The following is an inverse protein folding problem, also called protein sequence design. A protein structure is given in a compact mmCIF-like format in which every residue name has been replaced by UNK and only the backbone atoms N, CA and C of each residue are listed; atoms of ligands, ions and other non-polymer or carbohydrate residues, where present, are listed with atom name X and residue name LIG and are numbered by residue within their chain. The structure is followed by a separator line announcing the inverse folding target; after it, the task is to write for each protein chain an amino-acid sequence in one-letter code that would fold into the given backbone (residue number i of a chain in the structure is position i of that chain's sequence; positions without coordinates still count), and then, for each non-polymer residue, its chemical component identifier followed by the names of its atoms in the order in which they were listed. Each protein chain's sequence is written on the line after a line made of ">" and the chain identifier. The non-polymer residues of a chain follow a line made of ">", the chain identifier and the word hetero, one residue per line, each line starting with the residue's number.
data_IF_187591870280
#
_entry.id   IF_187591870280
#
_cell.length_a   1.000
_cell.length_b   1.000
_cell.length_c   1.000
_cell.angle_alpha   90.00
_cell.angle_beta   90.00
_cell.angle_gamma   90.00
#
_symmetry.space_group_name_H-M   'P 1'
#
loop_
_entity.id
_entity.type
_entity.pdbx_description
1 polymer ?
#
# COMPACT_ATOMS: atom_id res chain seq x y z
N UNK A 1 53.35 14.71 -27.44
CA UNK A 1 51.83 14.83 -26.98
C UNK A 1 50.56 14.09 -26.90
N UNK A 2 50.21 13.27 -28.20
CA UNK A 2 49.47 12.19 -28.16
C UNK A 2 49.66 10.93 -27.25
N UNK A 3 50.59 10.44 -26.63
CA UNK A 3 50.92 9.37 -26.55
C UNK A 3 51.01 9.44 -24.72
N UNK A 4 50.88 10.99 -24.03
CA UNK A 4 50.59 11.32 -23.11
C UNK A 4 49.24 11.72 -22.40
N UNK A 5 48.64 12.17 -23.40
CA UNK A 5 46.67 12.17 -23.65
C UNK A 5 46.21 10.60 -23.57
N UNK A 6 46.76 9.78 -23.81
CA UNK A 6 46.54 8.11 -24.09
C UNK A 6 46.83 7.61 -22.68
N UNK A 7 47.97 7.87 -21.97
CA UNK A 7 48.10 7.43 -20.89
C UNK A 7 47.00 8.23 -19.44
N UNK A 8 46.80 9.72 -19.83
CA UNK A 8 45.93 10.47 -18.67
C UNK A 8 44.69 10.04 -19.02
N UNK A 9 44.01 9.54 -20.43
CA UNK A 9 42.98 9.54 -20.40
C UNK A 9 42.31 7.60 -20.36
N UNK A 10 43.55 6.61 -20.43
CA UNK A 10 43.53 5.59 -19.52
C UNK A 10 43.57 5.07 -18.25
N UNK A 11 44.30 6.10 -17.49
CA UNK A 11 44.11 6.27 -16.00
C UNK A 11 42.86 6.97 -15.51
N UNK A 12 42.63 7.76 -16.30
CA UNK A 12 40.97 8.37 -16.02
C UNK A 12 39.85 6.99 -16.05
N UNK A 13 40.26 6.41 -17.15
CA UNK A 13 39.13 4.93 -17.34
C UNK A 13 39.34 3.86 -16.98
N UNK A 14 40.46 4.04 -15.88
CA UNK A 14 40.33 2.89 -15.11
C UNK A 14 40.19 3.55 -13.38
N UNK A 15 40.43 4.65 -13.20
CA UNK A 15 39.98 5.04 -11.62
C UNK A 15 38.36 5.27 -12.11
N UNK A 16 37.67 5.43 -12.94
CA UNK A 16 36.12 5.50 -12.92
C UNK A 16 35.59 3.72 -12.93
N UNK A 17 36.47 3.20 -14.24
CA UNK A 17 36.13 1.91 -13.43
C UNK A 17 35.92 0.93 -12.21
N UNK A 18 37.75 1.45 -11.73
CA UNK A 18 37.82 1.36 -10.04
C UNK A 18 36.35 2.07 -8.88
N UNK A 19 36.13 3.28 -9.03
CA UNK A 19 35.20 3.94 -7.96
C UNK A 19 33.58 2.77 -8.53
N UNK A 20 33.24 2.99 -9.84
CA UNK A 20 32.47 2.10 -9.74
C UNK A 20 32.33 0.43 -9.63
N UNK A 21 33.62 -0.12 -9.69
CA UNK A 21 33.88 -1.51 -8.81
C UNK A 21 33.13 -1.43 -7.70
N UNK A 22 33.57 -0.71 -6.90
CA UNK A 22 33.69 -0.52 -5.12
C UNK A 22 31.78 -0.11 -4.57
N UNK A 23 31.63 1.02 -5.46
CA UNK A 23 30.34 1.07 -5.84
C UNK A 23 29.17 -0.20 -5.90
N UNK A 24 29.11 -1.28 -6.62
CA UNK A 24 28.51 -2.07 -6.86
C UNK A 24 28.95 -2.76 -5.99
N UNK A 25 30.06 -3.06 -5.29
CA UNK A 25 30.33 -4.13 -4.11
C UNK A 25 29.87 -3.78 -3.20
N UNK A 26 29.93 -2.24 -2.69
CA UNK A 26 29.48 -1.79 -1.65
C UNK A 26 27.49 -2.36 -1.37
N UNK A 27 26.58 -1.84 -2.44
CA UNK A 27 25.56 -2.10 -3.32
C UNK A 27 25.10 -3.38 -2.45
N UNK A 28 25.54 -4.17 -3.38
CA UNK A 28 25.29 -5.88 -3.30
C UNK A 28 25.80 -6.10 -1.53
N UNK A 29 27.03 -5.09 -1.00
CA UNK A 29 27.20 -5.70 0.52
C UNK A 29 25.91 -5.20 1.26
N UNK A 30 25.82 -3.83 1.01
CA UNK A 30 24.39 -3.33 1.76
C UNK A 30 23.29 -4.10 1.65
N UNK A 31 23.08 -4.88 0.19
CA UNK A 31 21.73 -5.75 -0.17
C UNK A 31 21.39 -7.09 0.97
N UNK A 32 23.01 -7.43 0.55
CA UNK A 32 23.06 -8.93 1.38
C UNK A 32 23.07 -8.63 2.71
N UNK A 33 23.46 -7.60 3.40
CA UNK A 33 23.19 -7.45 4.89
C UNK A 33 21.68 -7.33 5.22
N UNK A 34 20.83 -6.42 4.56
CA UNK A 34 19.94 -5.88 4.24
C UNK A 34 19.06 -7.33 4.06
N UNK A 35 19.50 -8.59 3.25
CA UNK A 35 18.61 -9.78 3.62
C UNK A 35 18.86 -10.75 4.41
N UNK A 36 19.80 -10.47 4.98
CA UNK A 36 20.38 -11.50 6.06
C UNK A 36 19.92 -10.82 7.42
N UNK A 37 19.67 -9.75 7.39
CA UNK A 37 18.71 -9.30 8.83
C UNK A 37 17.32 -9.26 8.79
N UNK A 38 16.80 -9.28 7.31
CA UNK A 38 15.33 -9.52 7.09
C UNK A 38 15.46 -10.93 7.66
N UNK A 39 15.99 -12.11 6.99
CA UNK A 39 15.79 -13.30 7.67
C UNK A 39 16.04 -13.28 8.94
N UNK A 40 17.22 -13.05 9.32
CA UNK A 40 17.19 -13.04 10.36
C UNK A 40 15.69 -12.44 11.72
N UNK A 41 15.60 -11.48 11.27
CA UNK A 41 14.31 -11.07 12.29
C UNK A 41 12.82 -11.93 11.66
N UNK A 42 12.57 -12.15 10.27
CA UNK A 42 11.43 -13.15 9.92
C UNK A 42 11.38 -14.41 10.47
N UNK A 43 13.01 -15.06 10.89
CA UNK A 43 13.10 -16.34 11.43
C UNK A 43 13.18 -16.21 13.27
N UNK A 44 12.86 -15.18 13.97
CA UNK A 44 12.77 -15.23 14.84
C UNK A 44 12.61 -15.97 16.04
N UNK A 45 13.38 -16.66 17.04
CA UNK A 45 12.51 -17.79 17.91
C UNK A 45 13.63 -17.46 19.49
N UNK A 46 12.18 -17.61 20.11
CA UNK A 46 12.77 -17.53 21.60
C UNK A 46 13.16 -18.21 22.22
N UNK A 47 13.56 -19.18 21.80
CA UNK A 47 14.24 -20.52 21.88
C UNK A 47 15.95 -20.69 21.63
N UNK A 48 16.43 -19.63 20.40
CA UNK A 48 17.49 -19.39 20.44
C UNK A 48 18.06 -18.76 21.42
N UNK A 49 20.00 -19.11 21.27
CA UNK A 49 20.39 -18.37 21.97
C UNK A 49 20.97 -16.72 21.29
N UNK A 50 20.62 -15.84 22.04
CA UNK A 50 20.44 -14.42 22.26
C UNK A 50 20.91 -13.37 23.14
N UNK A 51 20.90 -11.90 22.57
CA UNK A 51 21.72 -10.83 23.20
C UNK A 51 21.58 -11.28 24.47
N UNK A 52 19.82 -11.60 24.82
CA UNK A 52 19.14 -11.17 26.79
C UNK A 52 19.11 -12.47 27.07
N UNK A 53 19.75 -13.76 26.00
CA UNK A 53 19.05 -15.30 26.78
C UNK A 53 19.98 -15.74 26.17
N UNK A 54 20.71 -17.34 27.11
CA UNK A 54 20.82 -18.01 27.15
C UNK A 54 20.11 -19.41 26.55
N UNK A 55 20.10 -19.60 24.96
CA UNK A 55 19.16 -20.42 24.96
C UNK A 55 18.43 -21.70 25.26
N UNK A 56 17.64 -22.11 25.08
CA UNK A 56 16.38 -23.72 25.97
C UNK A 56 17.33 -24.57 24.69
N UNK A 57 17.31 -24.54 24.06
CA UNK A 57 17.70 -25.61 22.37
C UNK A 57 19.04 -25.67 22.04
N UNK A 58 19.83 -27.23 21.94
CA UNK A 58 21.15 -27.11 21.66
C UNK A 58 20.65 -26.56 19.90
N UNK A 59 19.93 -26.64 19.12
CA UNK A 59 19.46 -26.27 17.72
C UNK A 59 19.21 -24.85 17.58
N UNK A 60 19.94 -24.63 16.85
CA UNK A 60 19.21 -23.14 15.84
C UNK A 60 18.16 -23.20 15.31
N UNK A 61 16.99 -22.60 15.29
CA UNK A 61 15.95 -22.08 14.64
C UNK A 61 16.02 -21.47 13.49
N UNK A 62 17.05 -19.88 13.73
CA UNK A 62 16.82 -19.20 12.80
C UNK A 62 17.91 -19.38 11.44
N UNK A 63 17.11 -19.06 10.72
CA UNK A 63 17.56 -19.53 8.94
C UNK A 63 19.09 -18.78 8.95
N UNK A 64 19.45 -18.00 9.20
CA UNK A 64 20.89 -16.96 9.64
C UNK A 64 21.45 -17.63 10.56
N UNK A 65 21.39 -19.15 11.09
CA UNK A 65 22.44 -19.21 12.32
C UNK A 65 22.38 -18.39 13.22
N UNK A 66 23.33 -19.16 14.25
CA UNK A 66 23.43 -18.26 15.54
C UNK A 66 23.73 -16.77 15.48
N UNK A 67 24.12 -16.19 14.47
CA UNK A 67 24.72 -14.99 14.51
C UNK A 67 23.13 -14.17 13.82
N UNK A 68 22.21 -14.87 12.76
CA UNK A 68 21.01 -14.15 13.03
C UNK A 68 19.92 -14.29 13.69
N UNK A 69 20.08 -14.81 14.86
CA UNK A 69 19.42 -15.48 16.36
C UNK A 69 19.77 -14.27 17.34
N UNK A 70 21.04 -13.92 17.15
CA UNK A 70 21.55 -12.64 18.16
C UNK A 70 21.54 -11.47 17.78
N UNK A 71 21.39 -11.69 16.45
CA UNK A 71 21.07 -9.61 15.84
C UNK A 71 19.51 -9.71 16.00
N UNK A 72 18.73 -10.89 15.16
CA UNK A 72 17.19 -11.00 15.77
C UNK A 72 16.64 -10.08 17.31
N UNK A 73 17.29 -10.81 17.97
CA UNK A 73 17.36 -10.76 19.43
C UNK A 73 17.59 -9.58 19.80
N UNK A 74 18.56 -8.98 19.18
CA UNK A 74 18.97 -7.59 19.86
C UNK A 74 18.24 -6.39 19.44
N UNK A 75 17.94 -6.59 18.35
CA UNK A 75 16.87 -5.40 17.46
C UNK A 75 15.74 -5.45 18.00
N UNK A 76 14.94 -6.81 17.87
CA UNK A 76 13.74 -7.25 18.61
C UNK A 76 13.99 -6.62 20.00
N UNK A 77 14.36 -6.84 20.57
CA UNK A 77 15.05 -6.00 22.03
C UNK A 77 14.99 -4.91 22.42
N UNK A 78 15.75 -4.53 21.39
CA UNK A 78 15.74 -2.55 21.20
C UNK A 78 14.75 -1.97 20.76
N UNK A 79 14.20 -2.10 19.20
CA UNK A 79 13.22 -1.44 18.95
C UNK A 79 12.14 -1.82 18.76
N UNK A 80 11.66 -3.23 19.07
CA UNK A 80 10.67 -4.02 18.99
C UNK A 80 10.13 -4.33 17.52
N UNK A 81 8.95 -4.22 17.04
CA UNK A 81 8.42 -4.47 15.25
C UNK A 81 8.77 -3.72 14.07
N UNK A 82 9.41 -2.47 15.58
CA UNK A 82 10.04 -1.29 14.30
C UNK A 82 11.68 -1.88 13.78
N UNK A 83 12.08 -2.79 14.44
CA UNK A 83 13.34 -3.59 13.73
C UNK A 83 13.05 -3.49 12.51
N UNK A 84 11.90 -3.97 11.96
CA UNK A 84 11.62 -4.47 10.66
C UNK A 84 12.03 -3.40 9.63
N UNK A 85 12.07 -1.98 9.76
CA UNK A 85 11.97 -1.04 9.17
C UNK A 85 13.95 -0.98 8.81
N UNK A 86 14.89 -1.58 9.78
CA UNK A 86 16.17 -1.68 9.78
C UNK A 86 16.73 -2.48 8.28
N UNK A 87 15.85 -3.54 7.37
CA UNK A 87 16.37 -4.25 6.58
C UNK A 87 16.35 -3.04 5.19
N UNK A 88 15.03 -2.04 4.82
CA UNK A 88 14.64 -1.76 4.37
C UNK A 88 15.18 -0.13 4.14
N UNK A 89 15.85 -0.05 5.10
CA UNK A 89 16.70 1.37 5.31
C UNK A 89 17.94 1.03 4.54
N UNK A 90 18.28 -0.27 4.80
CA UNK A 90 19.49 -0.73 4.44
C UNK A 90 19.89 -0.84 2.82
N UNK A 91 18.75 -1.10 2.31
CA UNK A 91 18.34 -1.17 0.98
C UNK A 91 18.47 0.13 0.33
N UNK A 92 17.60 0.89 1.02
CA UNK A 92 17.70 2.33 0.75
C UNK A 92 18.86 3.04 0.44
N UNK A 93 19.60 2.53 1.79
CA UNK A 93 21.31 3.43 1.37
C UNK A 93 22.21 3.00 0.86
N UNK A 94 22.00 1.50 0.03
CA UNK A 94 22.86 0.97 -0.67
C UNK A 94 22.53 1.51 -1.97
N UNK A 95 21.03 1.18 -2.19
CA UNK A 95 20.96 2.25 -3.52
C UNK A 95 21.21 3.68 -3.53
N UNK A 96 20.91 4.33 -2.94
CA UNK A 96 21.77 5.90 -2.74
C UNK A 96 23.41 6.28 -2.88
N UNK A 97 24.01 5.02 -2.70
CA UNK A 97 25.40 5.25 -2.48
C UNK A 97 25.84 4.48 -4.10
N UNK A 98 25.17 3.89 -4.58
CA UNK A 98 25.11 3.42 -6.44
C UNK A 98 24.94 4.65 -6.73
N UNK A 99 23.63 5.21 -6.47
CA UNK A 99 23.12 6.63 -7.59
C UNK A 99 24.11 7.71 -7.35
N UNK A 100 24.85 8.08 -6.18
CA UNK A 100 25.98 8.93 -5.97
C UNK A 100 26.78 9.02 -7.31
N UNK A 101 26.83 7.89 -8.32
CA UNK A 101 27.88 8.67 -9.02
C UNK A 101 27.14 9.31 -9.83
N UNK A 102 26.00 9.66 -10.10
CA UNK A 102 25.93 10.62 -11.12
C UNK A 102 26.36 11.99 -10.03
N UNK A 103 26.25 13.15 -10.94
CA UNK A 103 27.00 14.82 -10.47
C UNK A 103 25.90 14.68 -9.75
N UNK A 104 24.29 14.65 -9.09
CA UNK A 104 23.69 14.55 -8.00
C UNK A 104 23.57 14.39 -7.16
N UNK A 105 24.93 13.83 -6.48
CA UNK A 105 24.86 13.45 -5.41
C UNK A 105 24.67 14.58 -4.09
N UNK A 106 23.65 13.99 -3.01
CA UNK A 106 23.19 15.23 -2.31
C UNK A 106 23.91 15.80 -1.10
N UNK A 107 24.24 16.84 -1.10
CA UNK A 107 24.86 17.36 0.14
C UNK A 107 25.19 16.74 1.26
N UNK A 108 26.16 16.73 1.87
CA UNK A 108 26.11 16.38 3.37
C UNK A 108 25.43 16.90 4.26
N UNK A 109 24.81 17.70 4.54
CA UNK A 109 23.92 18.54 5.32
C UNK A 109 22.03 17.29 4.82
N UNK A 110 21.75 16.98 3.96
CA UNK A 110 20.91 16.23 3.65
C UNK A 110 20.91 15.51 3.59
N UNK A 111 22.39 14.31 3.51
CA UNK A 111 22.40 13.12 4.55
C UNK A 111 22.32 12.93 5.82
N UNK A 112 22.71 13.97 6.79
CA UNK A 112 22.45 14.21 7.84
C UNK A 112 20.48 14.33 8.40
N UNK A 113 20.26 15.43 7.79
CA UNK A 113 18.91 15.52 7.65
C UNK A 113 18.09 14.40 7.44
N UNK A 114 18.41 13.46 6.54
CA UNK A 114 17.76 12.60 6.58
C UNK A 114 17.88 10.93 7.71
N UNK A 115 19.41 11.24 8.29
CA UNK A 115 19.23 10.29 9.03
C UNK A 115 18.70 10.81 10.79
N UNK A 116 18.47 12.45 10.84
CA UNK A 116 17.77 12.97 11.82
C UNK A 116 16.42 12.31 11.88
N UNK A 117 15.89 12.38 10.53
CA UNK A 117 14.06 12.09 10.21
C UNK A 117 14.28 10.44 10.41
N UNK A 118 15.00 10.00 9.83
CA UNK A 118 15.01 8.52 10.40
C UNK A 118 15.01 8.02 12.28
N UNK A 119 15.86 8.89 12.60
CA UNK A 119 15.89 8.52 14.19
C UNK A 119 14.58 8.73 14.66
N UNK A 120 13.80 10.36 13.80
CA UNK A 120 12.74 10.35 15.11
C UNK A 120 11.79 9.79 14.71
N UNK A 121 11.62 9.37 13.06
CA UNK A 121 11.01 8.39 12.43
C UNK A 121 10.64 7.33 13.45
N UNK A 122 11.47 6.68 13.58
CA UNK A 122 11.83 5.38 14.09
C UNK A 122 11.53 5.11 16.03
N UNK A 123 11.88 6.73 16.75
CA UNK A 123 11.86 6.93 18.00
C UNK A 123 10.38 6.88 18.05
N UNK A 124 9.38 7.10 17.33
CA UNK A 124 8.15 7.81 17.22
C UNK A 124 7.10 6.46 16.99
N UNK A 125 8.15 5.45 16.20
CA UNK A 125 7.62 4.22 15.56
C UNK A 125 7.53 3.62 16.83
N UNK A 126 8.49 3.43 17.61
CA UNK A 126 8.74 2.14 18.47
C UNK A 126 7.65 2.71 20.11
N UNK A 127 7.52 4.06 20.28
CA UNK A 127 6.68 4.08 20.76
C UNK A 127 5.21 3.66 20.71
N UNK A 128 4.39 4.52 19.74
CA UNK A 128 3.58 4.14 19.14
C UNK A 128 3.11 2.54 19.28
N UNK A 129 4.51 1.79 18.84
CA UNK A 129 3.87 -0.19 18.56
C UNK A 129 4.14 -0.16 19.86
N UNK A 130 4.33 -0.04 21.06
CA UNK A 130 4.17 -0.07 22.35
C UNK A 130 3.01 -0.10 23.36
N UNK A 131 2.39 1.31 23.03
CA UNK A 131 0.84 1.81 22.97
C UNK A 131 -0.10 0.81 22.32
N UNK A 132 0.02 0.90 21.75
CA UNK A 132 -1.06 0.25 20.61
C UNK A 132 -0.86 -1.10 19.94
N UNK A 133 0.09 -1.81 20.07
CA UNK A 133 0.03 -2.96 19.64
C UNK A 133 0.07 -3.94 20.92
N UNK A 134 -1.26 -3.68 21.34
CA UNK A 134 -2.01 -4.27 22.51
C UNK A 134 -2.12 -6.07 22.67
N UNK A 135 -1.91 -6.79 21.38
CA UNK A 135 -2.87 -7.85 20.87
C UNK A 135 -1.89 -8.25 20.39
N UNK A 136 -1.07 -9.51 20.88
CA UNK A 136 -0.20 -10.53 20.60
C UNK A 136 -0.85 -11.73 19.15
N UNK A 137 0.35 -11.88 17.91
CA UNK A 137 0.24 -13.14 18.04
C UNK A 137 1.20 -13.74 18.08
N UNK A 138 2.59 -12.80 18.24
CA UNK A 138 4.17 -12.68 18.35
C UNK A 138 4.60 -12.62 19.84
N UNK A 139 5.14 -13.28 20.28
CA UNK A 139 6.30 -13.47 21.93
C UNK A 139 7.24 -12.63 21.09
N UNK A 140 7.26 -11.42 21.42
CA UNK A 140 8.77 -10.69 21.43
C UNK A 140 9.32 -10.31 22.67
N UNK A 141 10.91 -10.23 23.27
CA UNK A 141 11.46 -10.64 24.23
C UNK A 141 10.97 -9.27 24.83
N UNK A 142 10.81 -8.22 24.71
CA UNK A 142 10.24 -6.92 25.17
C UNK A 142 9.05 -6.13 24.87
N UNK A 143 8.33 -6.65 24.14
CA UNK A 143 6.83 -6.64 23.72
C UNK A 143 7.26 -5.46 22.44
N UNK A 144 6.35 -4.49 21.84
CA UNK A 144 5.96 -4.76 20.83
C UNK A 144 7.07 -3.04 20.30
N UNK A 145 7.08 -2.65 21.30
CA UNK A 145 7.80 -1.38 20.86
C UNK A 145 9.57 -1.29 21.31
N UNK A 146 10.05 -2.49 21.79
CA UNK A 146 11.15 -3.15 22.68
C UNK A 146 11.32 -2.14 23.96
N UNK A 147 12.43 -2.26 24.27
CA UNK A 147 13.15 -1.29 25.52
C UNK A 147 13.25 0.08 25.21
N UNK A 148 13.03 0.87 23.61
CA UNK A 148 13.40 2.14 23.22
C UNK A 148 11.86 2.66 23.34
N UNK A 149 11.00 1.78 22.92
CA UNK A 149 9.72 2.40 22.50
C UNK A 149 8.65 2.52 24.13
N UNK A 150 9.05 1.55 24.96
CA UNK A 150 8.92 1.89 26.64
C UNK A 150 9.17 3.09 27.32
N UNK A 151 10.36 3.17 27.07
CA UNK A 151 11.17 4.47 27.82
C UNK A 151 10.26 5.52 27.14
N UNK A 152 10.35 5.86 25.68
CA UNK A 152 9.47 6.85 24.92
C UNK A 152 8.22 6.90 25.39
N UNK A 153 7.27 6.04 25.55
CA UNK A 153 6.09 6.05 25.61
C UNK A 153 5.83 6.52 26.94
N UNK A 154 6.15 6.08 27.87
CA UNK A 154 6.39 6.41 29.31
C UNK A 154 6.54 7.97 29.38
N UNK A 155 7.80 8.08 28.71
CA UNK A 155 8.29 9.64 29.39
C UNK A 155 6.86 10.77 28.07
N UNK A 156 6.79 10.35 27.59
CA UNK A 156 5.86 11.39 26.87
C UNK A 156 4.49 11.37 27.49
N UNK A 157 3.63 9.92 27.93
CA UNK A 157 2.55 9.91 28.61
C UNK A 157 2.63 10.74 29.38
N UNK A 158 3.56 10.74 30.74
CA UNK A 158 3.54 11.71 31.36
C UNK A 158 3.68 12.97 31.70
N UNK A 159 4.42 13.37 30.57
CA UNK A 159 4.25 14.53 29.96
C UNK A 159 3.02 15.13 29.24
N UNK A 160 2.49 14.21 28.39
CA UNK A 160 0.97 14.89 27.60
C UNK A 160 0.07 14.53 27.61
N UNK A 161 0.23 12.86 28.45
CA UNK A 161 -1.01 11.67 28.60
C UNK A 161 -1.29 11.48 27.47
N UNK A 162 -2.51 10.48 27.52
CA UNK A 162 -2.58 9.47 26.19
C UNK A 162 -2.73 9.96 25.25
N UNK A 163 -3.55 11.39 25.09
CA UNK A 163 -3.83 11.67 23.74
C UNK A 163 -2.89 12.75 23.11
N UNK A 164 -2.10 13.74 23.86
CA UNK A 164 -1.41 14.52 23.79
C UNK A 164 -0.32 13.57 23.08
N UNK A 165 0.35 12.81 24.01
CA UNK A 165 1.38 11.47 23.62
C UNK A 165 0.99 11.40 21.72
N UNK A 166 -0.12 10.26 21.68
CA UNK A 166 -0.24 10.02 20.64
C UNK A 166 -0.37 11.05 19.18
N UNK A 167 -0.40 11.65 19.39
CA UNK A 167 -0.78 13.43 18.96
C UNK A 167 0.77 14.24 18.18
N UNK A 168 1.14 14.06 19.71
CA UNK A 168 3.16 13.83 19.24
C UNK A 168 3.95 13.24 18.55
N UNK A 169 3.85 11.45 19.26
CA UNK A 169 4.19 10.36 18.36
C UNK A 169 3.67 10.42 17.02
N UNK A 170 2.58 10.01 16.41
CA UNK A 170 2.05 10.97 14.88
C UNK A 170 2.85 11.95 14.36
N UNK A 171 3.05 12.98 15.11
CA UNK A 171 3.35 14.08 14.40
C UNK A 171 5.01 14.34 14.06
N UNK A 172 5.47 13.38 15.32
CA UNK A 172 7.14 13.56 15.05
C UNK A 172 7.63 12.06 13.89
N UNK A 173 6.66 10.89 13.80
CA UNK A 173 6.49 10.10 12.81
C UNK A 173 6.62 10.34 11.20
N UNK A 174 5.43 11.42 11.33
CA UNK A 174 5.22 12.15 10.28
C UNK A 174 6.02 13.21 9.96
N UNK A 175 6.97 13.65 10.62
CA UNK A 175 7.84 14.81 10.43
C UNK A 175 9.39 13.78 10.16
N UNK A 176 9.26 13.11 11.03
CA UNK A 176 10.42 12.29 10.24
C UNK A 176 10.46 11.53 9.26
N UNK A 177 9.58 11.06 8.72
CA UNK A 177 9.12 10.39 7.39
C UNK A 177 9.32 11.62 6.18
N UNK A 178 9.11 12.76 6.30
CA UNK A 178 8.87 13.86 5.62
C UNK A 178 10.68 14.23 5.33
N UNK A 179 11.57 14.34 6.71
CA UNK A 179 12.75 14.36 6.53
C UNK A 179 13.54 13.30 6.10
N UNK A 180 13.11 12.11 6.47
CA UNK A 180 13.96 10.89 5.56
C UNK A 180 13.92 10.95 4.25
N UNK A 181 12.53 10.94 3.78
CA UNK A 181 12.58 11.15 1.93
C UNK A 181 12.29 12.08 1.48
N UNK A 182 12.22 13.24 2.33
CA UNK A 182 12.27 15.06 1.11
C UNK A 182 10.80 14.70 0.96
N UNK A 183 9.87 13.84 1.32
CA UNK A 183 8.43 13.84 0.71
C UNK A 183 7.54 14.80 0.74
N UNK A 184 7.33 15.56 -0.11
CA UNK A 184 5.67 16.92 0.14
C UNK A 184 4.84 16.04 0.71
N UNK A 185 4.03 16.24 1.84
CA UNK A 185 2.51 15.40 2.36
C UNK A 185 1.20 15.91 1.42
N UNK A 186 1.27 17.49 0.63
CA UNK A 186 0.89 17.51 -0.28
C UNK A 186 0.86 16.79 -2.02
N UNK A 187 1.77 16.49 -2.54
CA UNK A 187 2.20 15.62 -3.43
C UNK A 187 1.47 14.20 -2.94
N UNK A 188 1.75 13.67 -1.76
CA UNK A 188 1.11 12.40 -1.38
C UNK A 188 -0.37 12.62 -1.41
N UNK A 189 -1.11 13.50 -0.71
CA UNK A 189 -2.68 13.65 -0.86
C UNK A 189 -3.42 14.00 -2.05
N UNK A 190 -2.63 14.76 -3.47
CA UNK A 190 -2.65 14.66 -4.73
C UNK A 190 -2.93 13.08 -5.21
N UNK A 191 -1.60 12.37 -4.44
CA UNK A 191 -1.46 11.09 -5.64
C UNK A 191 -2.50 10.13 -4.98
N UNK A 192 -3.24 10.52 -3.27
CA UNK A 192 -3.85 9.45 -2.99
C UNK A 192 -5.47 9.96 -3.59
N UNK A 193 -5.59 11.12 -3.86
CA UNK A 193 -7.27 11.50 -4.70
C UNK A 193 -7.00 11.37 -5.61
N UNK A 194 -5.57 11.14 -6.81
CA UNK A 194 -5.93 10.58 -7.87
C UNK A 194 -6.26 9.07 -8.78
N UNK A 195 -5.96 8.38 -7.12
CA UNK A 195 -5.89 7.01 -7.27
C UNK A 195 -7.48 6.26 -6.60
N UNK A 196 -7.78 7.37 -5.85
CA UNK A 196 -9.19 7.39 -5.33
C UNK A 196 -10.42 7.32 -6.61
N UNK A 197 -9.81 9.10 -7.36
CA UNK A 197 -10.74 8.88 -8.67
C UNK A 197 -10.53 7.82 -9.74
N UNK A 198 -9.62 7.41 -10.32
CA UNK A 198 -9.50 6.05 -10.63
C UNK A 198 -10.47 4.72 -10.28
N UNK A 199 -9.81 4.78 -8.78
CA UNK A 199 -10.74 3.69 -8.62
C UNK A 199 -12.40 3.94 -8.11
N UNK A 200 -12.83 5.05 -7.90
CA UNK A 200 -14.26 4.97 -8.60
C UNK A 200 -14.85 5.28 -9.51
N UNK A 201 -14.39 5.40 -10.80
CA UNK A 201 -14.41 5.27 -11.82
C UNK A 201 -14.43 4.07 -12.72
N UNK A 202 -13.50 3.26 -11.94
CA UNK A 202 -13.09 2.16 -12.41
C UNK A 202 -14.28 1.27 -12.23
N UNK A 203 -15.19 1.21 -10.64
CA UNK A 203 -15.57 0.66 -10.24
C UNK A 203 -17.43 0.94 -11.06
N UNK A 204 -17.45 2.18 -10.88
CA UNK A 204 -18.43 2.76 -11.57
C UNK A 204 -18.40 1.84 -13.08
N UNK A 205 -17.67 2.04 -13.94
CA UNK A 205 -17.14 0.88 -15.30
C UNK A 205 -17.85 0.06 -14.99
N UNK A 206 -17.74 -1.13 -13.81
CA UNK A 206 -17.33 -2.06 -13.76
C UNK A 206 -18.99 -2.45 -13.37
N UNK A 207 -20.44 -1.68 -12.32
CA UNK A 207 -21.21 -1.77 -12.77
C UNK A 207 -22.08 -1.60 -13.56
N UNK A 208 -22.22 -0.46 -14.13
CA UNK A 208 -22.73 0.04 -15.79
C UNK A 208 -22.29 -1.38 -16.92
N UNK A 209 -21.27 -1.67 -16.88
CA UNK A 209 -20.80 -3.50 -17.13
C UNK A 209 -21.95 -4.35 -16.97
N UNK A 210 -22.16 -4.26 -15.41
CA UNK A 210 -23.05 -5.68 -14.94
C UNK A 210 -24.27 -5.00 -15.03
N UNK A 211 -24.65 -3.83 -15.34
CA UNK A 211 -26.44 -3.47 -15.17
C UNK A 211 -26.65 -3.98 -17.16
N UNK A 212 -25.58 -3.75 -18.10
CA UNK A 212 -25.62 -3.73 -19.71
C UNK A 212 -26.01 -5.07 -19.59
N UNK A 213 -24.95 -5.86 -19.02
CA UNK A 213 -25.28 -7.60 -18.83
C UNK A 213 -26.68 -8.01 -18.90
N UNK A 214 -26.82 -7.56 -17.14
CA UNK A 214 -28.12 -8.03 -16.87
C UNK A 214 -29.65 -7.22 -17.87
N UNK A 215 -29.60 -6.08 -18.35
CA UNK A 215 -30.34 -5.92 -19.35
C UNK A 215 -30.75 -6.52 -20.51
N UNK A 216 -29.00 -7.14 -21.20
CA UNK A 216 -28.81 -8.03 -22.25
C UNK A 216 -29.97 -9.05 -21.61
N UNK A 217 -29.55 -10.16 -21.02
CA UNK A 217 -30.00 -11.62 -20.50
C UNK A 217 -31.85 -11.17 -20.35
N UNK A 218 -31.94 -9.82 -19.28
CA UNK A 218 -33.60 -10.01 -18.84
C UNK A 218 -34.35 -9.88 -20.41
N UNK A 219 -34.01 -8.92 -21.94
CA UNK A 219 -34.28 -9.02 -22.84
C UNK A 219 -34.14 -10.11 -23.36
N UNK A 220 -33.41 -10.83 -23.69
CA UNK A 220 -33.42 -12.11 -24.16
C UNK A 220 -34.31 -13.28 -23.84
N UNK A 221 -34.54 -12.98 -22.51
CA UNK A 221 -35.43 -14.48 -22.03
C UNK A 221 -36.76 -13.17 -21.96
N UNK A 222 -37.44 -12.37 -22.24
CA UNK A 222 -38.70 -11.41 -22.47
C UNK A 222 -38.93 -11.67 -23.78
N UNK A 223 -37.90 -11.71 -25.06
CA UNK A 223 -38.47 -11.35 -25.55
C UNK A 223 -38.64 -12.87 -26.73
N UNK A 224 -38.31 -13.51 -26.45
CA UNK A 224 -38.09 -15.27 -27.08
C UNK A 224 -39.84 -15.85 -26.91
N UNK A 225 -40.70 -15.62 -26.02
CA UNK A 225 -41.68 -16.00 -26.04
C UNK A 225 -42.56 -15.35 -26.53
N UNK A 226 -42.34 -14.03 -26.90
CA UNK A 226 -43.35 -13.09 -27.87
C UNK A 226 -43.44 -13.27 -29.21
N UNK A 227 -42.21 -13.64 -29.70
CA UNK A 227 -41.81 -14.09 -30.83
C UNK A 227 -42.53 -15.29 -31.81
N UNK A 228 -42.39 -16.44 -31.01
CA UNK A 228 -42.95 -17.93 -31.32
C UNK A 228 -44.07 -17.39 -31.20
N UNK A 229 -44.99 -17.25 -30.07
CA UNK A 229 -46.30 -16.73 -30.02
C UNK A 229 -46.95 -16.22 -31.19
N UNK A 230 -46.10 -14.31 -31.80
CA UNK A 230 -46.52 -14.56 -32.97
C UNK A 230 -46.55 -15.33 -34.32
N UNK A 231 -45.27 -15.95 -34.24
CA UNK A 231 -45.16 -16.91 -35.47
C UNK A 231 -46.40 -17.76 -35.26
N UNK A 232 -46.74 -18.09 -34.63
CA UNK A 232 -48.09 -19.06 -34.43
C UNK A 232 -49.03 -18.81 -34.77
N UNK A 233 -49.26 -17.08 -34.47
CA UNK A 233 -50.79 -16.90 -34.57
C UNK A 233 -50.61 -15.74 -36.51
N UNK A 234 -49.51 -16.27 -37.00
CA UNK A 234 -49.29 -15.69 -38.52
C UNK A 234 -50.25 -16.85 -39.73
N UNK A 235 -50.76 -17.83 -39.07
CA UNK A 235 -51.58 -18.70 -40.07
C UNK A 235 -52.60 -17.91 -40.90
N UNK A 236 -52.75 -17.71 -42.01
CA UNK A 236 -53.47 -17.52 -43.49
C UNK A 236 -54.75 -17.10 -43.29
N UNK A 237 -55.35 -16.14 -43.36
CA UNK A 237 -56.94 -16.23 -43.23
C UNK A 237 -57.92 -16.85 -44.71
N UNK A 238 -58.05 -17.56 -44.52
CA UNK A 238 -59.46 -18.64 -44.86
C UNK A 238 -60.40 -17.72 -45.70
N UNK A 239 -60.60 -17.36 -46.89
CA UNK A 239 -61.53 -17.30 -47.89
C UNK A 239 -62.91 -17.40 -47.20
N UNK A 240 -63.91 -16.71 -46.89
CA UNK A 240 -65.56 -17.00 -46.64
C UNK A 240 -66.13 -16.34 -46.52
N UNK A 241 -67.41 -16.16 -47.50
CA UNK A 241 -68.62 -15.60 -47.79
C UNK A 241 -68.55 -14.37 -47.39
N UNK A 242 -69.22 -13.23 -48.19
CA UNK A 242 -69.77 -11.95 -48.01
C UNK A 242 -70.91 -12.14 -47.34
N UNK A 243 -71.29 -11.13 -45.99
CA UNK A 243 -72.55 -11.02 -45.52
C UNK A 243 -73.04 -9.79 -45.61
N UNK A 244 -74.40 -9.64 -45.60
CA UNK A 244 -74.56 -7.96 -46.12
C UNK A 244 -74.79 -7.21 -45.16
N UNK A 245 -74.59 -5.47 -45.80
CA UNK A 245 -74.17 -4.74 -44.59
C UNK A 245 -75.77 -4.16 -43.65
N UNK A 246 -75.08 -4.54 -42.98
CA UNK A 246 -76.09 -4.22 -41.54
C UNK A 246 -76.17 -2.94 -40.92
N UNK A 247 -77.31 -1.63 -41.42
CA UNK A 247 -77.34 -0.09 -40.86
C UNK A 247 -76.87 0.24 -39.94
N UNK A 248 -75.99 1.54 -39.54
CA UNK A 248 -75.54 2.33 -38.39
C UNK A 248 -77.01 2.51 -38.06
N UNK A 249 -77.05 2.47 -36.73
CA UNK A 249 -78.30 3.66 -35.73
C UNK A 249 -77.38 4.54 -35.53
N UNK A 250 -77.69 6.08 -35.78
CA UNK A 250 -76.74 7.09 -35.58
C UNK A 250 -76.54 7.59 -33.76
N UNK A 251 -75.70 8.76 -33.55
CA UNK A 251 -75.34 8.74 -31.72
C UNK A 251 -76.76 9.26 -31.64
N UNK A 252 -76.92 8.69 -30.24
CA UNK A 252 -78.18 9.66 -29.54
C UNK A 252 -76.52 10.29 -28.72
N UNK A 253 -77.39 11.72 -29.07
CA UNK A 253 -76.99 12.63 -27.85
C UNK A 253 -77.46 13.00 -26.92
N UNK A 254 -76.74 14.03 -25.48
CA UNK A 254 -77.07 14.28 -24.55
C UNK A 254 -76.40 13.57 -22.96
N UNK A 255 -76.27 13.79 -22.05
CA UNK A 255 -76.54 15.53 -21.26
C UNK A 255 -74.84 15.87 -20.48
N UNK A 256 -74.76 16.88 -20.60
CA UNK A 256 -73.68 17.49 -19.76
C UNK A 256 -74.64 17.48 -18.28
N UNK A 257 -73.61 16.83 -17.23
CA UNK A 257 -74.15 16.95 -16.03
C UNK A 257 -73.21 18.55 -15.62
N UNK A 258 -73.99 19.51 -14.63
CA UNK A 258 -73.77 20.23 -14.13
C UNK A 258 -72.82 20.57 -13.05
N UNK A 259 -71.91 21.05 -12.50
CA UNK A 259 -71.05 21.55 -11.52
C UNK A 259 -71.94 21.70 -10.45
N UNK A 260 -71.84 21.63 -9.31
CA UNK A 260 -71.58 22.65 -7.98
C UNK A 260 -70.52 22.60 -7.12
N UNK A 261 -69.94 23.91 -6.83
CA UNK A 261 -69.21 23.91 -5.71
C UNK A 261 -69.59 23.82 -4.44
N UNK A 262 -68.63 24.00 -3.64
CA UNK A 262 -68.66 24.65 -2.13
C UNK A 262 -69.37 23.35 -1.15
N UNK A 263 -68.50 22.93 -0.80
CA UNK A 263 -67.84 22.54 0.75
C UNK A 263 -66.75 22.36 1.66
#
# INVERSE_FOLDING_TARGET
>A
MQALLKKLTAGRELGAALIRGIRESLLLTYLALSLILLLSLATYHLGDAGWSHKGTHPDVHNAAGSMGAWLADFFLSLIGISSFLLPIVLGVFGTLIYRQADEDAPPPADVLLRLLGFIMAISAATGITDRFMVRPRLDLPEGYGGILGREISALTYHALGTTGMTIFLVTLLLTGISLLTSLSWLSVLEAIGRHGQMAIHHGQLLLDRLDDVRIKVLSSVRLEPLSEGKRARGGSPTQGEARPLRQRPSPQALIPVAIDPET
#
